data_IF_756806848322
#
_entry.id   IF_756806848322
#
_cell.length_a   1.000
_cell.length_b   1.000
_cell.length_c   1.000
_cell.angle_alpha   90.00
_cell.angle_beta   90.00
_cell.angle_gamma   90.00
#
_symmetry.space_group_name_H-M   'P 1'
#
loop_
_entity.id
_entity.type
_entity.pdbx_description
1 polymer ?
#
# COMPACT_ATOMS: atom_id res chain seq x y z
N UNK A 1 4.50 7.36 -19.23
CA UNK A 1 5.63 7.74 -18.84
C UNK A 1 6.24 6.09 -18.28
N UNK A 2 7.99 6.41 -18.18
CA UNK A 2 8.52 5.25 -17.51
C UNK A 2 8.86 5.52 -16.33
N UNK A 3 8.28 4.84 -15.48
CA UNK A 3 8.74 5.37 -13.93
C UNK A 3 9.75 4.73 -13.45
N UNK A 4 10.89 5.80 -13.21
CA UNK A 4 12.17 5.70 -12.51
C UNK A 4 12.01 5.45 -11.21
N UNK A 5 13.27 4.82 -10.39
CA UNK A 5 13.66 4.39 -9.11
C UNK A 5 14.11 5.87 -8.68
N UNK A 6 15.18 6.07 -9.51
CA UNK A 6 15.68 7.64 -9.09
C UNK A 6 15.07 8.91 -8.78
N UNK A 7 13.94 8.70 -9.79
CA UNK A 7 12.78 9.78 -9.68
C UNK A 7 12.03 9.64 -8.16
N UNK A 8 11.28 8.25 -8.43
CA UNK A 8 10.67 8.30 -6.85
C UNK A 8 11.43 8.35 -5.72
N UNK A 9 12.65 7.91 -5.10
CA UNK A 9 13.37 8.33 -4.64
C UNK A 9 13.67 9.82 -4.03
N UNK A 10 13.43 10.73 -5.31
CA UNK A 10 13.53 11.87 -5.39
C UNK A 10 12.51 12.30 -4.37
N UNK A 11 11.39 11.66 -5.18
CA UNK A 11 10.06 12.47 -4.54
C UNK A 11 10.16 11.98 -3.38
N UNK A 12 10.50 10.64 -2.57
CA UNK A 12 10.27 9.82 -1.49
C UNK A 12 11.44 11.01 -0.19
N UNK A 13 12.66 11.17 -1.12
CA UNK A 13 13.45 11.99 -0.12
C UNK A 13 13.02 13.52 0.86
N UNK A 14 12.42 13.92 -0.31
CA UNK A 14 11.07 15.15 0.26
C UNK A 14 10.74 14.76 2.06
N UNK A 15 10.13 13.38 1.95
CA UNK A 15 9.14 13.19 3.07
C UNK A 15 10.23 12.27 4.19
N UNK A 16 10.82 11.47 4.03
CA UNK A 16 11.35 10.93 4.49
C UNK A 16 12.82 11.01 4.99
N UNK A 17 13.71 10.92 6.16
CA UNK A 17 14.48 11.73 6.68
C UNK A 17 15.70 10.69 6.12
N UNK A 18 17.24 11.10 5.90
CA UNK A 18 18.49 10.34 5.86
C UNK A 18 18.79 9.88 6.50
N UNK A 19 18.85 10.56 7.50
CA UNK A 19 19.55 10.41 8.87
C UNK A 19 18.35 10.24 10.23
N UNK A 20 19.10 9.48 11.21
CA UNK A 20 18.23 8.94 12.53
C UNK A 20 17.98 10.21 13.60
N UNK A 21 18.50 11.34 13.15
CA UNK A 21 18.40 12.13 14.20
C UNK A 21 17.34 12.87 14.46
N UNK A 22 16.41 12.90 13.86
CA UNK A 22 15.03 13.27 14.61
C UNK A 22 13.71 11.96 15.12
N UNK A 23 14.62 11.08 14.73
CA UNK A 23 13.78 9.44 15.43
C UNK A 23 14.00 9.56 17.38
N UNK A 24 15.34 9.98 17.49
CA UNK A 24 15.93 10.44 18.95
C UNK A 24 15.57 12.10 19.37
N UNK A 25 14.86 12.47 18.68
CA UNK A 25 13.91 13.98 19.14
C UNK A 25 13.27 14.34 19.28
N UNK A 26 12.61 14.73 20.12
CA UNK A 26 10.82 15.24 20.22
C UNK A 26 10.16 15.93 19.21
N UNK A 27 11.05 16.86 18.02
CA UNK A 27 11.03 17.53 17.42
C UNK A 27 10.89 16.84 16.39
N UNK A 28 9.70 17.20 15.75
CA UNK A 28 9.19 16.85 14.70
C UNK A 28 9.92 17.34 13.56
N UNK A 29 10.43 16.54 11.96
CA UNK A 29 11.19 16.59 11.17
C UNK A 29 10.34 17.53 10.28
N UNK A 30 11.12 18.55 9.63
CA UNK A 30 10.23 19.06 8.35
C UNK A 30 9.63 18.14 7.36
N UNK A 31 10.29 17.01 7.12
CA UNK A 31 10.38 16.06 6.25
C UNK A 31 8.56 15.66 6.46
N UNK A 32 8.41 14.79 8.11
CA UNK A 32 7.35 14.20 8.79
C UNK A 32 6.00 15.29 8.71
N UNK A 33 6.33 16.75 8.69
CA UNK A 33 5.86 17.70 8.78
C UNK A 33 4.39 17.74 7.70
N UNK A 34 5.46 17.89 6.40
CA UNK A 34 5.20 17.48 4.80
C UNK A 34 4.48 16.53 4.60
N UNK A 35 4.87 15.03 4.90
CA UNK A 35 4.09 13.91 5.15
C UNK A 35 2.63 14.22 5.37
N UNK A 36 2.49 14.74 6.57
CA UNK A 36 1.40 15.07 7.74
C UNK A 36 0.71 16.27 6.88
N UNK A 37 1.17 17.37 5.94
CA UNK A 37 0.39 18.28 5.60
C UNK A 37 0.23 17.63 3.72
N UNK A 38 0.47 16.35 3.52
CA UNK A 38 0.05 15.71 2.35
C UNK A 38 -1.26 14.81 2.58
N UNK A 39 -1.04 14.47 3.41
CA UNK A 39 -2.54 13.62 4.42
C UNK A 39 -3.61 14.80 4.98
N UNK A 40 -2.98 15.80 4.74
CA UNK A 40 -4.29 16.73 5.60
C UNK A 40 -5.20 16.99 3.71
N UNK A 41 -4.41 17.61 2.66
CA UNK A 41 -4.76 17.76 1.79
C UNK A 41 -5.98 16.61 1.47
N UNK A 42 -5.24 14.92 0.91
CA UNK A 42 -5.98 13.90 0.60
C UNK A 42 -7.13 14.26 1.21
N UNK A 43 -7.35 13.75 2.72
CA UNK A 43 -8.44 13.71 3.85
C UNK A 43 -9.47 14.89 3.19
N UNK A 44 -9.16 16.75 3.02
CA UNK A 44 -10.37 17.29 2.22
C UNK A 44 -10.75 16.78 0.79
N UNK A 45 -10.14 15.31 0.38
CA UNK A 45 -10.65 15.05 -0.89
C UNK A 45 -11.57 13.48 -0.12
N UNK A 46 -11.71 13.25 0.73
CA UNK A 46 -11.70 11.83 1.47
C UNK A 46 -13.24 11.37 0.69
N UNK A 47 -13.97 11.78 0.22
CA UNK A 47 -14.88 11.62 -0.95
C UNK A 47 -14.71 10.66 -1.92
N UNK A 48 -13.77 10.64 -2.93
CA UNK A 48 -13.17 10.62 -3.80
C UNK A 48 -12.82 9.16 -3.51
N UNK A 49 -11.77 8.99 -2.23
CA UNK A 49 -11.45 7.42 -1.89
C UNK A 49 -12.87 6.55 -1.71
N UNK A 50 -13.48 6.76 -1.20
CA UNK A 50 -14.39 5.99 -0.80
C UNK A 50 -15.98 5.71 -2.23
N UNK A 51 -16.06 7.00 -3.13
CA UNK A 51 -16.54 6.72 -4.64
C UNK A 51 -15.65 5.54 -4.68
N UNK A 52 -14.80 5.29 -5.07
CA UNK A 52 -13.70 4.56 -5.76
C UNK A 52 -14.16 2.67 -4.90
N UNK A 53 -13.63 3.12 -3.62
CA UNK A 53 -13.88 1.92 -2.98
C UNK A 53 -15.65 1.45 -3.32
N UNK A 54 -16.39 2.03 -3.19
CA UNK A 54 -17.70 1.87 -3.97
C UNK A 54 -17.97 0.93 -5.20
N UNK A 55 -17.29 1.99 -6.05
CA UNK A 55 -17.14 1.16 -7.36
C UNK A 55 -16.58 0.13 -7.63
N UNK A 56 -15.26 -0.34 -6.58
CA UNK A 56 -14.85 -1.32 -6.57
C UNK A 56 -15.82 -1.86 -6.66
N UNK A 57 -16.40 -1.99 -4.71
CA UNK A 57 -16.86 -3.46 -4.72
C UNK A 57 -17.86 -3.66 -5.78
N UNK A 58 -18.60 -2.96 -6.60
CA UNK A 58 -19.74 -3.72 -7.26
C UNK A 58 -18.67 -4.51 -8.76
N UNK A 59 -17.65 -3.98 -8.89
CA UNK A 59 -16.64 -4.60 -9.73
C UNK A 59 -16.14 -5.73 -9.26
N UNK A 60 -16.14 -5.70 -7.68
CA UNK A 60 -15.22 -7.57 -6.98
C UNK A 60 -16.59 -8.10 -6.20
N UNK A 61 -17.53 -9.03 -7.08
CA UNK A 61 -18.62 -9.78 -6.66
C UNK A 61 -17.26 -10.69 -5.76
N UNK A 62 -18.17 -11.00 -4.53
CA UNK A 62 -17.37 -11.98 -3.86
C UNK A 62 -16.34 -11.76 -2.59
N UNK A 63 -16.17 -10.84 -2.88
CA UNK A 63 -15.26 -9.55 -1.82
C UNK A 63 -15.67 -8.41 -1.16
N UNK A 64 -15.28 -8.97 0.29
CA UNK A 64 -15.33 -7.82 1.01
C UNK A 64 -14.48 -6.66 0.85
N UNK A 65 -14.28 -5.32 0.69
CA UNK A 65 -13.82 -4.18 0.44
C UNK A 65 -13.31 -3.61 1.63
N UNK A 66 -12.34 -3.05 2.30
CA UNK A 66 -11.60 -1.92 3.52
C UNK A 66 -11.00 -1.15 2.44
N UNK A 67 -11.25 -0.11 3.07
CA UNK A 67 -10.24 0.94 2.56
C UNK A 67 -9.69 1.71 4.08
N UNK A 68 -8.32 1.59 3.82
CA UNK A 68 -7.27 2.27 5.10
C UNK A 68 -6.30 2.88 4.40
N UNK A 69 -6.33 4.08 5.35
CA UNK A 69 -5.12 4.82 5.49
C UNK A 69 -4.44 4.92 7.26
N UNK A 70 -3.21 5.66 7.13
CA UNK A 70 -2.31 5.53 8.34
C UNK A 70 -1.75 6.72 7.87
N UNK A 71 -1.66 8.03 8.58
CA UNK A 71 -0.65 9.36 8.74
C UNK A 71 0.62 8.67 8.76
N UNK A 72 1.12 7.58 9.10
CA UNK A 72 2.59 7.07 9.08
C UNK A 72 2.87 6.60 7.96
N UNK A 73 1.89 6.12 7.10
CA UNK A 73 1.77 5.42 6.15
C UNK A 73 1.97 6.40 4.72
N UNK A 74 2.47 6.28 3.58
CA UNK A 74 2.80 7.19 2.47
C UNK A 74 1.49 6.92 1.34
N UNK A 75 0.74 6.37 1.59
CA UNK A 75 -0.09 5.85 0.82
C UNK A 75 -1.94 5.00 1.55
N UNK A 76 -2.58 5.39 0.75
CA UNK A 76 -3.91 4.06 1.01
C UNK A 76 -4.06 2.90 0.49
N UNK A 77 -4.76 2.20 1.36
CA UNK A 77 -4.52 0.72 1.25
C UNK A 77 -6.39 0.01 0.95
N UNK A 78 -6.30 -0.23 0.11
CA UNK A 78 -7.94 -1.24 -0.16
C UNK A 78 -7.18 -2.67 -0.20
N UNK A 79 -8.14 -2.96 0.48
CA UNK A 79 -7.83 -4.95 0.78
C UNK A 79 -9.39 -5.61 0.46
N UNK A 80 -9.07 -6.47 -0.24
CA UNK A 80 -10.28 -7.13 -1.12
C UNK A 80 -9.98 -8.45 0.15
N UNK A 81 -11.09 -8.77 0.76
CA UNK A 81 -11.14 -10.44 1.64
C UNK A 81 -12.05 -10.94 0.67
N UNK A 82 -11.39 -12.18 -0.13
CA UNK A 82 -12.94 -13.08 -0.47
C UNK A 82 -13.86 -12.99 0.81
N UNK A 83 -14.67 -13.58 0.13
CA UNK A 83 -15.74 -14.15 1.45
C UNK A 83 -15.95 -14.99 2.07
N UNK A 84 -15.49 -16.19 1.35
CA UNK A 84 -15.49 -17.82 1.34
C UNK A 84 -14.75 -18.27 2.04
N UNK A 85 -14.27 -17.54 3.33
CA UNK A 85 -13.82 -18.54 4.14
C UNK A 85 -14.43 -19.63 4.82
N UNK A 86 -15.59 -20.09 3.97
CA UNK A 86 -16.65 -21.08 4.46
C UNK A 86 -16.40 -22.53 3.41
N UNK A 87 -16.03 -22.34 1.80
CA UNK A 87 -16.51 -23.53 1.13
C UNK A 87 -15.19 -23.42 0.81
N UNK A 88 -14.38 -24.64 0.23
CA UNK A 88 -13.33 -25.27 -0.15
C UNK A 88 -13.28 -24.51 -1.92
N UNK A 89 -11.86 -24.20 -2.23
CA UNK A 89 -10.67 -24.04 -1.52
C UNK A 89 -10.97 -23.14 -0.94
N UNK A 90 -10.12 -22.94 0.37
CA UNK A 90 -10.25 -21.66 1.47
C UNK A 90 -9.09 -20.77 0.94
N UNK A 91 -9.40 -19.66 1.18
CA UNK A 91 -8.32 -18.34 0.62
C UNK A 91 -7.80 -18.07 1.86
N UNK A 92 -6.47 -18.63 1.61
CA UNK A 92 -5.68 -17.81 3.10
C UNK A 92 -5.07 -16.85 2.76
N UNK A 93 -5.89 -15.40 1.75
CA UNK A 93 -5.01 -14.53 1.39
C UNK A 93 -6.03 -13.97 1.04
N UNK A 94 -6.21 -12.28 0.79
CA UNK A 94 -6.53 -10.71 0.32
C UNK A 94 -5.73 -10.11 -0.64
N UNK A 95 -6.03 -9.42 -1.63
CA UNK A 95 -5.18 -8.84 -1.98
C UNK A 95 -5.44 -6.93 -1.32
N UNK A 96 -4.22 -6.43 -1.84
CA UNK A 96 -4.12 -5.34 -1.30
C UNK A 96 -3.84 -4.29 -2.51
N UNK A 97 -4.39 -3.15 -2.57
CA UNK A 97 -4.22 -2.47 -4.03
C UNK A 97 -3.64 -0.81 -2.57
N UNK A 98 -2.68 -0.76 -3.14
CA UNK A 98 -1.60 0.54 -2.29
C UNK A 98 -1.84 1.62 -3.34
N UNK A 99 -1.88 3.02 -3.23
CA UNK A 99 -2.22 3.89 -3.83
C UNK A 99 -1.15 5.03 -2.94
N UNK A 100 -0.36 5.67 -3.60
CA UNK A 100 0.46 6.45 -2.91
C UNK A 100 -0.34 8.09 -2.52
N UNK A 101 0.05 8.41 -1.34
CA UNK A 101 -0.40 9.96 -2.32
C UNK A 101 0.74 10.79 -2.17
N UNK A 102 1.97 10.40 -2.50
CA UNK A 102 3.53 11.30 -2.76
C UNK A 102 3.57 11.35 -3.83
N UNK A 103 3.52 10.47 -5.02
CA UNK A 103 3.21 10.20 -5.94
C UNK A 103 2.64 9.52 -7.04
N UNK A 104 2.34 9.67 -8.59
CA UNK A 104 0.92 8.99 -9.43
C UNK A 104 1.38 7.31 -9.45
N UNK A 105 1.70 6.63 -8.14
CA UNK A 105 2.18 5.23 -8.45
C UNK A 105 1.10 4.68 -7.78
N UNK A 106 0.53 3.45 -7.74
CA UNK A 106 0.46 2.14 -7.04
C UNK A 106 0.79 1.30 -7.13
N UNK A 107 0.96 0.00 -6.44
CA UNK A 107 1.03 -1.05 -5.76
C UNK A 107 0.26 -2.01 -5.86
N UNK A 108 0.18 -3.33 -6.59
CA UNK A 108 -0.91 -4.69 -6.15
C UNK A 108 -0.37 -5.73 -5.46
N UNK A 109 -0.66 -5.90 -4.19
CA UNK A 109 0.37 -7.07 -3.56
C UNK A 109 -0.61 -8.50 -2.94
N UNK A 110 -0.49 -9.66 -2.73
CA UNK A 110 -1.48 -10.44 -1.56
C UNK A 110 -0.45 -10.05 -0.24
N UNK A 111 -1.63 -10.86 0.71
CA UNK A 111 -1.12 -11.03 1.79
C UNK A 111 -1.91 -12.08 2.06
N UNK A 112 -0.85 -13.39 2.59
CA UNK A 112 -1.56 -14.99 2.76
C UNK A 112 -1.12 -14.35 4.54
N UNK A 113 -2.15 -15.33 4.86
CA UNK A 113 -2.51 -15.80 5.84
C UNK A 113 -3.02 -17.23 6.49
N UNK A 114 -2.64 -17.67 7.86
CA UNK A 114 -3.52 -18.70 8.26
C UNK A 114 -4.54 -18.65 8.57
N UNK A 115 -5.68 -19.27 8.53
CA UNK A 115 -6.96 -19.02 9.05
C UNK A 115 -7.42 -20.48 9.75
N UNK A 116 -7.27 -20.22 11.57
CA UNK A 116 -7.22 -21.40 12.49
C UNK A 116 -9.10 -20.97 13.28
N UNK A 117 -9.51 -21.80 13.13
CA UNK A 117 -10.87 -21.22 14.11
C UNK A 117 -11.35 -20.01 13.79
N UNK A 118 -11.70 -19.40 12.51
CA UNK A 118 -11.84 -18.06 12.14
C UNK A 118 -11.29 -17.16 13.09
N UNK A 119 -10.03 -17.19 13.39
CA UNK A 119 -8.69 -16.28 13.60
C UNK A 119 -7.48 -16.19 12.11
N UNK A 120 -7.50 -15.44 11.93
CA UNK A 120 -6.23 -14.89 11.04
C UNK A 120 -5.06 -14.86 11.68
N UNK A 121 -4.00 -15.69 11.06
CA UNK A 121 -2.72 -15.26 12.13
C UNK A 121 -1.53 -15.73 10.65
N UNK A 122 -0.26 -15.57 11.24
CA UNK A 122 1.26 -15.33 10.05
C UNK A 122 0.89 -14.60 8.72
N UNK A 123 0.58 -13.35 9.10
CA UNK A 123 0.50 -12.61 8.19
C UNK A 123 1.79 -12.20 7.35
N UNK A 124 1.65 -12.72 5.62
CA UNK A 124 2.62 -12.18 5.24
C UNK A 124 2.67 -11.78 3.74
N UNK A 125 3.35 -10.68 3.11
CA UNK A 125 3.13 -10.03 2.47
C UNK A 125 4.08 -10.91 1.12
N UNK A 126 2.88 -10.54 -0.25
CA UNK A 126 3.52 -11.38 -1.33
C UNK A 126 3.07 -10.66 -2.37
N UNK A 127 4.54 -9.80 -3.38
CA UNK A 127 4.35 -8.71 -3.79
C UNK A 127 4.63 -9.30 -5.62
N UNK A 128 4.18 -10.26 -5.82
CA UNK A 128 3.89 -11.20 -6.81
C UNK A 128 2.93 -12.10 -6.30
N UNK A 129 1.25 -11.53 -6.73
CA UNK A 129 0.20 -12.68 -6.11
C UNK A 129 0.22 -13.20 -7.58
N UNK A 130 0.47 -14.91 -7.22
CA UNK A 130 0.64 -15.34 -8.29
C UNK A 130 -0.07 -17.07 -8.39
N UNK A 131 -1.04 -16.95 -6.80
CA UNK A 131 -1.64 -18.14 -6.24
C UNK A 131 -3.14 -17.48 -7.52
N UNK A 132 -3.64 -19.44 -7.48
CA UNK A 132 -4.70 -19.27 -7.90
C UNK A 132 -6.02 -18.64 -7.30
N UNK A 133 -6.50 -17.68 -8.34
CA UNK A 133 -7.85 -16.94 -8.01
C UNK A 133 -7.41 -15.48 -7.61
N UNK A 134 -5.79 -15.20 -7.62
CA UNK A 134 -5.68 -14.12 -7.51
C UNK A 134 -5.93 -13.31 -8.84
N UNK A 135 -5.59 -13.40 -9.61
CA UNK A 135 -5.45 -12.88 -11.04
C UNK A 135 -6.30 -11.77 -11.27
N UNK A 136 -8.30 -12.77 -10.65
CA UNK A 136 -8.98 -11.67 -11.36
C UNK A 136 -9.17 -10.37 -10.43
N UNK A 137 -8.83 -10.32 -9.10
CA UNK A 137 -8.75 -9.15 -8.05
C UNK A 137 -8.03 -8.44 -8.52
N UNK A 138 -6.59 -8.90 -8.79
CA UNK A 138 -5.62 -7.84 -9.09
C UNK A 138 -5.61 -7.46 -10.13
N UNK A 139 -6.54 -7.70 -11.07
CA UNK A 139 -6.56 -6.82 -12.76
C UNK A 139 -7.72 -6.18 -11.88
N UNK A 140 -9.06 -6.23 -11.59
CA UNK A 140 -9.95 -5.64 -11.50
C UNK A 140 -9.10 -4.21 -10.55
N UNK A 141 -8.66 -4.44 -9.52
CA UNK A 141 -7.94 -3.35 -8.51
C UNK A 141 -6.80 -2.66 -9.40
N UNK A 142 -6.34 -3.20 -10.23
CA UNK A 142 -5.06 -2.18 -11.06
C UNK A 142 -5.88 -1.38 -12.04
N UNK A 143 -6.69 -2.05 -12.98
CA UNK A 143 -7.64 -1.21 -14.15
C UNK A 143 -7.93 0.01 -13.51
N UNK A 144 -8.90 -0.60 -12.37
CA UNK A 144 -9.96 0.69 -11.16
C UNK A 144 -9.08 1.89 -10.93
N UNK A 145 -7.77 1.17 -10.27
CA UNK A 145 -6.56 2.97 -10.36
C UNK A 145 -6.20 3.29 -11.15
N UNK A 146 -6.12 2.95 -12.23
CA UNK A 146 -5.82 3.54 -13.38
C UNK A 146 -6.95 4.28 -14.23
N UNK A 147 -7.92 3.75 -14.24
CA UNK A 147 -9.60 4.37 -14.45
C UNK A 147 -10.20 5.72 -14.39
N UNK A 148 -9.71 5.38 -12.27
CA UNK A 148 -9.94 6.59 -11.27
C UNK A 148 -8.96 7.71 -11.56
N UNK A 149 -7.62 7.11 -10.96
CA UNK A 149 -6.26 8.47 -10.49
C UNK A 149 -5.53 8.35 -11.79
N UNK A 150 -5.73 7.87 -13.02
CA UNK A 150 -4.29 8.17 -13.96
C UNK A 150 -2.80 7.45 -13.48
N UNK A 151 -2.89 7.17 -12.68
CA UNK A 151 -2.27 6.25 -11.91
C UNK A 151 -1.15 5.51 -12.26
N UNK A 152 0.03 5.04 -13.01
CA UNK A 152 0.70 3.94 -13.13
C UNK A 152 1.30 2.72 -12.20
N UNK A 153 1.23 1.61 -12.26
CA UNK A 153 2.03 0.38 -11.32
C UNK A 153 3.33 0.70 -11.41
N UNK A 154 3.85 0.49 -10.08
CA UNK A 154 5.17 -0.05 -9.87
C UNK A 154 5.65 -0.73 -10.00
N UNK A 155 6.82 -1.47 -10.95
CA UNK A 155 7.18 -2.84 -10.97
C UNK A 155 7.36 -3.36 -9.61
N UNK A 156 7.91 -4.55 -9.75
CA UNK A 156 8.28 -5.31 -8.10
C UNK A 156 9.61 -5.06 -8.17
N UNK A 157 10.59 -5.00 -9.28
CA UNK A 157 11.89 -5.07 -9.30
C UNK A 157 12.57 -3.53 -8.24
N UNK A 158 11.44 -2.53 -9.07
CA UNK A 158 11.74 -1.02 -8.65
C UNK A 158 11.09 -0.98 -6.78
N UNK A 159 10.05 -1.43 -7.02
CA UNK A 159 9.44 -1.26 -5.80
C UNK A 159 10.30 -1.14 -4.38
N UNK A 160 10.91 -2.23 -4.87
CA UNK A 160 11.48 -3.33 -3.68
C UNK A 160 13.63 -3.08 -3.40
N UNK A 161 14.01 -1.69 -4.31
CA UNK A 161 14.84 -1.28 -4.73
C UNK A 161 15.27 -0.55 -2.99
N UNK A 162 16.08 -1.57 -2.58
CA UNK A 162 16.99 -0.65 -1.39
C UNK A 162 17.19 1.28 -1.15
N UNK A 163 16.64 1.92 -0.32
CA UNK A 163 16.73 3.40 -0.48
C UNK A 163 17.56 3.65 1.10
N UNK A 164 18.04 4.73 1.22
CA UNK A 164 18.88 5.60 2.31
C UNK A 164 18.15 6.02 2.83
N UNK A 165 16.96 5.94 3.33
CA UNK A 165 15.88 6.66 4.23
C UNK A 165 15.41 5.49 5.16
N UNK A 166 15.25 6.53 6.39
CA UNK A 166 13.98 5.93 6.95
C UNK A 166 12.63 6.42 7.56
N UNK A 167 12.14 4.90 7.31
CA UNK A 167 10.97 5.17 7.48
C UNK A 167 10.10 4.55 8.46
N UNK A 168 9.67 5.11 9.09
CA UNK A 168 8.87 4.27 10.11
C UNK A 168 9.89 3.49 11.03
N UNK A 169 9.68 2.76 11.59
CA UNK A 169 10.78 1.83 12.44
C UNK A 169 11.43 0.90 11.37
N UNK A 170 11.91 1.19 10.12
CA UNK A 170 12.59 1.06 9.29
C UNK A 170 13.93 1.61 9.00
N UNK A 171 14.82 0.75 8.68
CA UNK A 171 16.33 2.11 8.36
C UNK A 171 16.88 1.46 7.68
N UNK A 172 18.28 2.19 6.48
CA UNK A 172 18.59 1.49 5.92
C UNK A 172 19.77 0.18 6.17
N UNK A 173 19.65 -0.46 5.33
CA UNK A 173 19.58 -0.46 4.46
C UNK A 173 18.21 -1.66 3.86
N UNK A 174 17.70 -2.00 4.78
CA UNK A 174 15.98 -3.00 5.07
C UNK A 174 15.33 -1.69 4.53
N UNK A 175 15.23 -0.66 4.23
CA UNK A 175 14.35 0.27 3.55
C UNK A 175 14.00 0.30 2.41
N UNK A 176 12.88 0.24 1.68
CA UNK A 176 12.97 0.00 0.22
C UNK A 176 11.88 1.06 -0.78
N UNK A 177 11.67 1.32 -1.58
CA UNK A 177 11.00 2.32 -2.32
C UNK A 177 10.01 1.79 -1.63
N UNK A 178 8.88 0.66 -1.63
CA UNK A 178 7.66 0.92 -1.33
C UNK A 178 7.55 0.90 0.27
N UNK A 179 8.57 0.41 0.88
CA UNK A 179 8.22 1.44 2.40
C UNK A 179 8.01 3.05 2.40
N UNK A 180 8.68 3.64 1.77
CA UNK A 180 8.62 4.82 1.20
C UNK A 180 7.38 5.52 0.82
N UNK A 181 6.95 4.51 -0.53
CA UNK A 181 5.91 5.18 -1.66
C UNK A 181 4.28 5.10 -0.39
N UNK A 182 4.47 3.98 -0.03
CA UNK A 182 3.19 2.96 0.37
C UNK A 182 2.86 2.80 2.16
N UNK A 183 4.00 1.78 2.49
CA UNK A 183 3.77 1.36 3.41
C UNK A 183 4.64 0.68 4.39
N UNK A 184 5.37 0.61 5.45
CA UNK A 184 6.67 0.19 6.24
C UNK A 184 6.30 -0.90 6.28
N UNK A 185 4.76 -1.31 6.88
CA UNK A 185 3.93 -2.24 7.40
C UNK A 185 2.97 -3.06 6.34
N UNK A 186 3.27 -3.91 5.34
CA UNK A 186 2.23 -4.25 4.18
C UNK A 186 2.03 -5.48 4.39
N UNK A 187 2.18 -6.06 5.96
CA UNK A 187 1.67 -7.92 5.80
C UNK A 187 0.38 -7.15 7.20
N UNK A 188 0.48 -6.07 7.66
CA UNK A 188 -0.12 -5.43 8.50
C UNK A 188 -2.14 -5.29 8.16
N UNK A 189 -2.53 -6.22 8.17
CA UNK A 189 -4.17 -5.93 7.52
C UNK A 189 -5.12 -6.36 8.99
N UNK A 190 -6.40 -5.78 9.26
CA UNK A 190 -7.32 -6.17 9.75
C UNK A 190 -7.94 -7.58 9.93
#
# INVERSE_FOLDING_TARGET
MTISAEELLAIASNYWDSSKDFYLRQETSPRTERLQAAWTRELEHVERWWSFRDALRRSLPGFELKLMGSTADAGFRLIAYPILCTQLPRYDWSIVGCISILAPVYAVYAVEYECTKGKRSQFKAIFEPTLPGMDFPVRVISSKIEEVFGFSAVPSDISRTPIPLFVESKEPPHTTLFDALFTSEPASIP
#
